data_IF_978008809657
#
_entry.id   IF_978008809657
#
_cell.length_a   1.000
_cell.length_b   1.000
_cell.length_c   1.000
_cell.angle_alpha   90.00
_cell.angle_beta   90.00
_cell.angle_gamma   90.00
#
_symmetry.space_group_name_H-M   'P 1'
#
loop_
_entity.id
_entity.type
_entity.pdbx_description
1 polymer ?
#
# COMPACT_ATOMS: atom_id res chain seq x y z
N UNK A 1 -8.21 1.81 -16.37
CA UNK A 1 -7.67 3.44 -15.77
C UNK A 1 -8.39 4.42 -15.50
N UNK A 2 -8.33 4.48 -14.38
CA UNK A 2 -8.59 5.80 -13.89
C UNK A 2 -9.04 7.17 -14.32
N UNK A 3 -10.63 7.63 -14.40
CA UNK A 3 -11.07 8.33 -15.64
C UNK A 3 -11.21 9.93 -15.02
N UNK A 4 -11.01 11.04 -15.29
CA UNK A 4 -11.47 12.23 -14.59
C UNK A 4 -12.71 12.82 -15.19
N UNK A 5 -14.23 12.30 -14.80
CA UNK A 5 -15.77 12.70 -15.29
C UNK A 5 -15.94 14.27 -14.94
N UNK A 6 -15.52 15.11 -16.08
CA UNK A 6 -16.33 16.45 -15.22
C UNK A 6 -18.25 16.61 -16.08
N UNK A 7 -19.11 16.08 -15.39
CA UNK A 7 -20.62 16.61 -16.07
C UNK A 7 -21.14 17.64 -15.64
N UNK A 8 -21.54 18.42 -16.79
CA UNK A 8 -22.59 19.30 -16.22
C UNK A 8 -24.19 18.88 -15.45
N UNK A 9 -23.80 18.69 -14.13
CA UNK A 9 -25.27 17.96 -13.99
C UNK A 9 -25.94 18.95 -13.73
N UNK A 10 -27.12 18.90 -13.92
CA UNK A 10 -28.83 19.42 -13.46
C UNK A 10 -29.56 19.00 -12.29
N UNK A 11 -28.78 19.95 -10.90
CA UNK A 11 -29.51 19.57 -9.19
C UNK A 11 -30.94 19.03 -10.05
N UNK A 12 -31.31 17.83 -9.89
CA UNK A 12 -32.77 17.54 -9.65
C UNK A 12 -32.94 18.04 -7.49
N UNK A 13 -33.68 19.27 -7.74
CA UNK A 13 -33.98 19.13 -6.31
C UNK A 13 -35.47 18.51 -6.59
N UNK A 14 -35.48 17.06 -5.78
CA UNK A 14 -36.47 16.93 -5.01
C UNK A 14 -37.20 17.80 -4.12
N UNK A 15 -37.88 18.64 -4.61
CA UNK A 15 -38.82 20.06 -4.17
C UNK A 15 -40.09 19.23 -4.28
N UNK A 16 -41.03 18.96 -3.67
CA UNK A 16 -42.70 18.82 -4.18
C UNK A 16 -43.28 20.68 -3.95
N UNK A 17 -43.97 21.00 -4.74
CA UNK A 17 -44.66 22.05 -4.88
C UNK A 17 -43.97 23.27 -5.51
N UNK A 18 -44.18 23.86 -6.54
CA UNK A 18 -44.16 24.63 -7.95
C UNK A 18 -43.48 26.03 -7.30
N UNK A 19 -42.58 26.56 -7.59
CA UNK A 19 -42.08 27.82 -7.89
C UNK A 19 -40.73 27.98 -8.59
N UNK A 20 -40.65 28.45 -9.78
CA UNK A 20 -39.78 28.77 -10.45
C UNK A 20 -38.29 29.63 -9.62
N UNK A 21 -37.49 28.69 -9.39
CA UNK A 21 -35.95 29.14 -8.60
C UNK A 21 -35.39 29.36 -10.08
N UNK A 22 -34.83 30.75 -10.23
CA UNK A 22 -33.68 31.28 -11.22
C UNK A 22 -32.59 30.20 -11.29
N UNK A 23 -32.66 29.84 -12.43
CA UNK A 23 -31.29 28.49 -13.40
C UNK A 23 -30.29 29.28 -13.27
N UNK A 24 -29.56 29.79 -11.80
CA UNK A 24 -28.32 30.70 -11.74
C UNK A 24 -27.45 29.43 -10.79
N UNK A 25 -27.03 28.54 -11.25
CA UNK A 25 -25.28 27.56 -11.17
C UNK A 25 -25.48 26.14 -11.98
N UNK A 26 -24.95 26.33 -12.68
CA UNK A 26 -24.46 24.85 -13.37
C UNK A 26 -23.28 24.40 -12.41
N UNK A 27 -23.05 23.76 -11.44
CA UNK A 27 -22.02 23.04 -10.69
C UNK A 27 -21.51 22.27 -11.60
N UNK A 28 -20.44 22.10 -12.58
CA UNK A 28 -19.72 21.06 -13.15
C UNK A 28 -19.75 19.92 -11.98
N UNK A 29 -20.12 18.77 -11.56
CA UNK A 29 -19.50 17.68 -10.81
C UNK A 29 -18.52 17.05 -11.69
N UNK A 30 -17.09 17.16 -10.96
CA UNK A 30 -16.15 16.43 -11.18
C UNK A 30 -16.10 15.33 -10.19
N UNK A 31 -15.47 14.31 -10.71
CA UNK A 31 -15.65 12.79 -9.96
C UNK A 31 -14.35 12.25 -10.82
N UNK A 32 -13.47 11.55 -9.82
CA UNK A 32 -12.21 10.78 -10.05
C UNK A 32 -12.96 9.29 -10.46
N UNK A 33 -13.38 8.55 -11.02
CA UNK A 33 -13.66 7.41 -11.10
C UNK A 33 -12.43 6.07 -11.43
N UNK A 34 -12.58 4.91 -10.19
CA UNK A 34 -11.34 3.93 -10.73
C UNK A 34 -11.97 2.79 -10.72
N UNK A 35 -11.75 1.92 -11.62
CA UNK A 35 -12.16 0.22 -11.71
C UNK A 35 -10.96 -0.71 -11.05
N UNK A 36 -11.44 -0.57 -9.91
CA UNK A 36 -10.97 -1.46 -8.86
C UNK A 36 -10.74 -3.04 -8.91
N UNK A 37 -11.90 -3.75 -9.80
CA UNK A 37 -12.02 -4.71 -10.33
C UNK A 37 -13.13 -4.74 -11.26
N UNK A 38 -12.72 -5.87 -12.24
CA UNK A 38 -13.67 -6.17 -13.57
C UNK A 38 -15.50 -5.97 -12.57
N UNK A 39 -15.85 -4.69 -13.54
CA UNK A 39 -17.68 -4.76 -13.07
C UNK A 39 -17.62 -4.02 -11.86
N UNK A 40 -16.55 -3.45 -11.29
CA UNK A 40 -16.46 -2.72 -9.96
C UNK A 40 -15.52 -1.25 -9.80
N UNK A 41 -16.76 -0.15 -9.92
CA UNK A 41 -16.26 1.40 -10.09
C UNK A 41 -16.21 1.95 -8.38
N UNK A 42 -15.23 2.89 -8.23
CA UNK A 42 -15.01 3.47 -6.51
C UNK A 42 -14.94 4.74 -7.51
N UNK A 43 -15.85 5.74 -6.97
CA UNK A 43 -15.75 7.32 -7.31
C UNK A 43 -15.68 8.19 -6.53
N UNK A 44 -15.24 9.50 -6.75
CA UNK A 44 -14.52 10.08 -5.57
C UNK A 44 -15.13 11.73 -6.09
N UNK A 45 -16.21 12.19 -5.81
CA UNK A 45 -16.40 13.48 -5.58
C UNK A 45 -14.92 14.72 -5.68
N UNK A 46 -14.81 15.37 -6.59
CA UNK A 46 -13.56 16.16 -7.15
C UNK A 46 -13.86 17.57 -6.31
N UNK A 47 -12.72 17.92 -5.33
CA UNK A 47 -12.58 19.38 -5.05
C UNK A 47 -12.07 20.52 -6.37
N UNK A 48 -10.83 19.76 -6.92
CA UNK A 48 -9.86 20.39 -8.07
C UNK A 48 -8.98 18.88 -8.13
N UNK A 49 -8.21 19.40 -9.04
CA UNK A 49 -7.05 18.48 -9.67
C UNK A 49 -5.96 19.48 -9.64
N UNK A 50 -5.10 19.05 -8.31
CA UNK A 50 -3.88 20.26 -7.33
C UNK A 50 -2.65 19.93 -8.54
N UNK A 51 -2.49 18.74 -9.37
CA UNK A 51 -1.28 18.68 -9.97
C UNK A 51 -1.35 17.43 -11.05
N UNK A 52 -0.97 17.59 -11.93
CA UNK A 52 -0.90 16.22 -12.97
C UNK A 52 0.81 16.25 -13.73
N UNK A 53 1.41 14.91 -13.75
CA UNK A 53 2.56 15.12 -14.75
C UNK A 53 2.63 13.57 -14.93
N UNK A 54 3.56 13.68 -15.60
CA UNK A 54 3.81 12.53 -16.76
C UNK A 54 5.49 11.64 -16.20
N UNK A 55 6.14 11.16 -16.59
CA UNK A 55 7.45 10.28 -16.77
C UNK A 55 7.52 9.58 -18.09
N UNK A 56 8.91 9.08 -18.19
CA UNK A 56 8.63 7.42 -19.26
C UNK A 56 8.07 6.35 -18.27
N UNK A 57 7.77 6.24 -16.98
CA UNK A 57 7.25 5.09 -16.25
C UNK A 57 6.16 5.28 -16.05
N UNK A 58 5.29 6.33 -15.75
CA UNK A 58 4.16 6.82 -14.80
C UNK A 58 3.68 7.97 -15.21
N UNK A 59 2.42 8.14 -15.32
CA UNK A 59 1.65 9.06 -15.04
C UNK A 59 0.98 9.16 -13.84
N UNK A 60 1.39 10.58 -13.33
CA UNK A 60 0.79 10.94 -11.81
C UNK A 60 -0.08 12.07 -11.85
N UNK A 61 -0.92 11.76 -10.52
CA UNK A 61 -1.85 12.45 -10.45
C UNK A 61 -1.97 13.09 -8.56
N UNK A 62 -2.40 14.37 -8.36
CA UNK A 62 -2.47 15.28 -7.06
C UNK A 62 -3.84 15.43 -7.18
N UNK A 63 -5.00 15.01 -6.63
CA UNK A 63 -6.36 15.10 -6.52
C UNK A 63 -6.50 15.89 -5.29
N UNK A 64 -7.95 16.78 -5.15
CA UNK A 64 -8.18 16.96 -3.92
C UNK A 64 -9.81 16.64 -3.94
N UNK A 65 -9.93 15.60 -3.43
CA UNK A 65 -11.30 14.63 -3.44
C UNK A 65 -11.99 15.05 -1.81
N UNK A 66 -13.33 14.81 -2.09
CA UNK A 66 -14.35 15.33 -1.39
C UNK A 66 -14.40 14.41 -0.03
N UNK A 67 -13.88 13.52 -0.38
CA UNK A 67 -13.93 12.07 1.05
C UNK A 67 -12.56 11.72 1.73
N UNK A 68 -11.66 12.00 0.57
CA UNK A 68 -10.32 11.36 1.48
C UNK A 68 -9.51 12.57 1.35
N UNK A 69 -9.81 13.91 0.95
CA UNK A 69 -8.80 14.80 1.11
C UNK A 69 -8.00 14.80 -0.48
N UNK A 70 -6.77 15.07 -0.02
CA UNK A 70 -5.90 15.29 -1.20
C UNK A 70 -5.31 13.70 -1.37
N UNK A 71 -5.49 13.19 -2.68
CA UNK A 71 -4.96 11.66 -3.09
C UNK A 71 -4.16 11.48 -4.17
N UNK A 72 -3.29 10.47 -3.46
CA UNK A 72 -2.20 10.46 -5.00
C UNK A 72 -2.81 9.40 -5.84
N UNK A 73 -2.34 9.52 -6.79
CA UNK A 73 -2.99 8.48 -8.20
C UNK A 73 -1.77 8.22 -9.06
N UNK A 74 -1.31 7.10 -9.27
CA UNK A 74 -0.63 6.75 -10.36
C UNK A 74 -1.10 5.88 -11.23
N UNK A 75 -0.94 6.15 -13.08
CA UNK A 75 -1.44 5.43 -14.00
C UNK A 75 -3.21 5.45 -13.47
N UNK A 76 -3.25 5.90 -13.33
CA UNK A 76 -4.89 6.26 -12.90
C UNK A 76 -5.66 5.42 -11.47
N UNK A 77 -4.39 4.90 -10.98
CA UNK A 77 -5.08 4.10 -9.73
C UNK A 77 -4.43 4.36 -8.40
N UNK A 78 -5.46 4.78 -7.47
CA UNK A 78 -5.63 5.73 -6.13
C UNK A 78 -4.38 4.67 -5.41
N UNK A 79 -3.04 5.61 -4.95
CA UNK A 79 -2.00 4.65 -4.28
C UNK A 79 -1.86 5.17 -2.42
N UNK A 80 -2.25 6.14 -2.32
CA UNK A 80 -2.38 7.24 -0.77
C UNK A 80 -3.36 8.20 -0.67
N UNK A 81 -4.12 8.51 0.24
CA UNK A 81 -5.07 9.44 0.58
C UNK A 81 -4.91 9.84 1.87
N UNK A 82 -4.83 11.66 1.45
CA UNK A 82 -4.56 11.88 2.86
C UNK A 82 -4.92 11.99 4.51
N UNK A 83 -6.56 11.46 4.40
CA UNK A 83 -7.33 10.93 5.49
C UNK A 83 -7.20 9.42 5.83
N UNK A 84 -6.06 8.65 5.54
CA UNK A 84 -6.28 7.14 6.05
C UNK A 84 -5.10 6.77 5.58
N UNK A 85 -3.99 7.36 5.03
CA UNK A 85 -2.72 6.64 4.26
C UNK A 85 -1.98 6.45 5.56
N UNK A 86 -2.15 7.34 6.93
CA UNK A 86 -1.51 6.41 8.14
C UNK A 86 -1.88 5.31 8.83
N UNK A 87 -3.20 4.72 7.77
CA UNK A 87 -3.16 3.13 8.44
C UNK A 87 -2.39 2.00 7.67
N UNK A 88 -2.24 2.82 6.64
CA UNK A 88 -1.61 1.89 5.43
C UNK A 88 0.12 1.68 6.05
N UNK A 89 0.14 3.17 6.27
CA UNK A 89 2.14 3.27 6.54
C UNK A 89 1.83 3.33 8.22
N UNK A 90 1.50 2.87 9.00
CA UNK A 90 1.70 2.95 10.69
C UNK A 90 1.44 1.06 10.31
N UNK A 91 0.68 0.69 9.95
CA UNK A 91 0.36 -1.06 9.49
C UNK A 91 1.99 -1.93 8.70
N UNK A 92 2.29 -0.89 7.66
CA UNK A 92 3.25 -1.25 6.88
C UNK A 92 5.03 -1.44 7.76
N UNK A 93 5.28 0.11 8.43
CA UNK A 93 6.35 0.04 9.13
C UNK A 93 6.49 -0.51 10.71
N UNK A 94 5.58 0.06 11.45
CA UNK A 94 5.47 -0.44 12.92
C UNK A 94 6.01 -1.55 13.65
N UNK A 95 5.04 -2.57 12.81
CA UNK A 95 4.97 -4.11 13.50
C UNK A 95 6.45 -4.34 12.81
N UNK A 96 7.25 -4.38 11.88
CA UNK A 96 8.54 -5.07 11.69
C UNK A 96 9.52 -4.39 12.62
N UNK A 97 9.55 -2.75 12.63
CA UNK A 97 10.32 -1.92 13.30
C UNK A 97 10.55 -2.34 15.03
N UNK A 98 8.92 -2.64 15.33
CA UNK A 98 9.22 -2.52 17.02
C UNK A 98 9.34 -4.34 17.40
N UNK A 99 9.01 -5.66 16.58
CA UNK A 99 9.74 -6.40 16.94
C UNK A 99 11.36 -6.61 17.01
N UNK A 100 11.73 -6.07 16.01
CA UNK A 100 13.19 -6.24 15.88
C UNK A 100 13.79 -5.21 17.56
N UNK A 101 14.93 -5.73 17.87
CA UNK A 101 15.33 -5.41 19.59
C UNK A 101 16.33 -4.28 19.52
N UNK A 102 16.46 -3.53 18.48
CA UNK A 102 17.11 -2.56 18.12
C UNK A 102 17.71 -1.51 16.85
N UNK A 103 16.43 -1.71 15.54
CA UNK A 103 16.63 -1.45 14.11
C UNK A 103 16.84 0.13 13.87
N UNK A 104 18.87 0.29 13.54
CA UNK A 104 19.73 1.44 13.47
C UNK A 104 19.22 2.03 12.06
N UNK A 105 19.32 0.96 10.80
CA UNK A 105 19.28 0.75 9.74
C UNK A 105 18.82 0.22 8.83
N UNK A 106 17.64 1.13 8.09
CA UNK A 106 16.07 0.19 7.45
C UNK A 106 16.32 0.96 5.89
N UNK A 107 16.18 -0.06 5.20
CA UNK A 107 16.12 0.16 3.31
C UNK A 107 14.32 -0.20 3.31
N UNK A 108 14.33 0.84 2.38
CA UNK A 108 12.85 0.99 1.69
C UNK A 108 12.86 0.45 -0.30
N UNK A 109 12.19 -0.44 0.01
CA UNK A 109 12.15 -0.35 -1.59
C UNK A 109 10.69 0.04 -2.04
N UNK A 110 11.07 0.98 -3.14
CA UNK A 110 10.10 1.79 -3.37
C UNK A 110 9.98 3.17 -2.90
N UNK A 111 8.70 3.32 -2.22
CA UNK A 111 7.95 4.51 -0.99
C UNK A 111 8.05 5.72 -1.76
N UNK A 112 8.00 5.95 -2.88
CA UNK A 112 8.28 7.37 -3.59
C UNK A 112 7.05 8.54 -3.43
N UNK A 113 6.34 8.25 -2.31
CA UNK A 113 5.54 9.27 -1.28
C UNK A 113 6.10 9.77 -0.07
N UNK A 114 7.18 8.91 0.37
CA UNK A 114 7.77 9.49 1.35
C UNK A 114 7.39 9.39 2.63
N UNK A 115 5.89 9.01 2.88
CA UNK A 115 4.96 8.47 4.19
C UNK A 115 5.67 7.40 4.51
N UNK A 116 6.17 6.43 4.10
CA UNK A 116 6.91 5.16 4.62
C UNK A 116 8.52 5.70 5.23
N UNK A 117 8.71 6.58 4.85
CA UNK A 117 10.03 7.10 5.46
C UNK A 117 9.53 7.62 6.98
N UNK A 118 8.31 8.91 6.69
CA UNK A 118 8.06 9.51 7.69
C UNK A 118 7.55 9.06 9.26
N UNK A 119 6.89 7.74 8.80
CA UNK A 119 7.48 6.66 9.94
C UNK A 119 8.19 5.82 10.47
N UNK A 120 9.12 5.66 9.61
CA UNK A 120 10.45 4.99 9.95
C UNK A 120 11.19 6.02 10.89
N UNK A 121 11.07 7.17 10.34
CA UNK A 121 11.68 8.22 11.32
C UNK A 121 11.21 8.90 12.64
N UNK A 122 10.02 8.43 13.03
CA UNK A 122 9.72 8.50 14.10
C UNK A 122 10.24 7.69 15.00
N UNK A 123 11.13 6.04 15.15
CA UNK A 123 11.66 5.35 15.53
C UNK A 123 12.99 5.86 16.23
N UNK A 124 13.04 6.22 17.59
CA UNK A 124 13.99 6.89 17.94
C UNK A 124 15.45 6.01 17.77
N UNK A 125 15.11 4.62 17.86
CA UNK A 125 16.65 3.52 17.46
C UNK A 125 17.18 4.13 15.73
N UNK A 126 16.54 4.67 14.73
CA UNK A 126 16.68 4.52 13.48
C UNK A 126 17.71 5.56 13.33
N UNK A 127 18.64 5.30 12.43
CA UNK A 127 19.75 6.51 12.60
C UNK A 127 19.74 7.09 11.04
N UNK A 128 19.87 5.28 9.79
CA UNK A 128 19.78 5.56 8.68
C UNK A 128 18.71 4.50 8.03
N UNK A 129 18.19 5.40 6.92
CA UNK A 129 16.97 5.27 6.05
C UNK A 129 17.56 5.39 4.89
N UNK A 130 17.58 4.56 4.19
CA UNK A 130 18.01 4.14 2.13
C UNK A 130 16.51 4.12 1.85
N UNK A 131 16.24 4.92 0.84
CA UNK A 131 14.93 5.16 -0.24
C UNK A 131 15.45 4.85 -1.16
N UNK A 132 15.23 4.05 -2.28
CA UNK A 132 16.16 3.81 -3.46
C UNK A 132 15.24 2.38 -4.28
N UNK A 133 15.37 2.39 -5.09
CA UNK A 133 15.07 1.16 -6.24
C UNK A 133 16.37 0.44 -5.77
N UNK A 134 15.95 -0.95 -6.05
CA UNK A 134 16.76 -2.27 -5.79
C UNK A 134 18.49 -2.47 -6.61
N UNK A 135 19.00 -1.34 -6.54
CA UNK A 135 20.24 -2.15 -7.31
C UNK A 135 21.53 -3.07 -6.23
N UNK A 136 21.80 -3.81 -6.70
CA UNK A 136 23.15 -4.73 -6.18
C UNK A 136 24.15 -4.02 -4.68
N UNK A 137 23.44 -4.23 -3.97
CA UNK A 137 23.85 -3.02 -3.07
C UNK A 137 24.79 -4.19 -2.23
N UNK A 138 26.23 -4.09 -1.36
CA UNK A 138 26.64 -5.16 -0.87
C UNK A 138 26.46 -4.64 1.01
N UNK A 139 25.66 -3.55 1.16
CA UNK A 139 24.81 -3.26 2.56
C UNK A 139 24.00 -4.08 3.43
N UNK A 140 24.08 -4.43 4.39
CA UNK A 140 23.01 -5.08 5.31
C UNK A 140 22.45 -4.04 5.91
N UNK A 141 21.21 -4.45 6.16
CA UNK A 141 20.18 -3.55 6.76
C UNK A 141 19.80 -4.38 7.54
N UNK A 142 19.04 -3.94 8.96
CA UNK A 142 18.41 -4.32 10.21
C UNK A 142 17.12 -4.41 9.90
N UNK A 143 16.49 -3.77 8.92
CA UNK A 143 14.92 -3.87 8.39
C UNK A 143 14.80 -3.36 7.20
N UNK A 144 13.91 -4.06 6.40
CA UNK A 144 13.96 -4.18 4.84
C UNK A 144 11.89 -3.80 4.69
N UNK A 145 11.79 -2.70 3.93
CA UNK A 145 10.39 -2.50 3.86
C UNK A 145 9.97 -2.88 2.13
N UNK A 146 9.39 -3.66 2.07
CA UNK A 146 8.43 -3.61 0.41
C UNK A 146 7.36 -2.74 0.45
N UNK A 147 7.52 -1.03 -0.28
CA UNK A 147 6.64 -0.55 -0.44
C UNK A 147 6.66 -0.19 -2.00
N UNK A 148 6.12 -1.45 -2.34
CA UNK A 148 6.16 -1.50 -3.95
C UNK A 148 4.69 -1.94 -4.65
N UNK A 149 4.29 -2.06 -5.85
CA UNK A 149 2.79 -2.26 -6.52
C UNK A 149 2.88 -3.15 -6.76
N UNK A 150 1.62 -3.95 -6.87
CA UNK A 150 1.90 -5.33 -7.40
C UNK A 150 2.24 -5.84 -7.99
N UNK A 151 2.75 -7.35 -8.30
CA UNK A 151 3.18 -7.97 -9.18
C UNK A 151 2.45 -8.15 -10.76
N UNK A 152 2.54 -7.25 -11.74
CA UNK A 152 1.67 -7.70 -12.46
C UNK A 152 2.50 -8.19 -13.78
N UNK A 153 2.46 -8.55 -14.61
CA UNK A 153 2.97 -9.94 -15.42
C UNK A 153 3.79 -8.51 -16.93
N UNK A 154 5.24 -8.80 -16.50
CA UNK A 154 5.78 -7.86 -17.47
C UNK A 154 6.12 -6.38 -16.61
N UNK A 155 5.76 -6.13 -15.50
CA UNK A 155 5.69 -4.75 -14.53
C UNK A 155 6.95 -4.93 -14.19
N UNK A 156 7.31 -3.56 -13.52
CA UNK A 156 8.72 -3.13 -13.60
C UNK A 156 9.32 -4.15 -11.55
N UNK A 157 8.12 -4.37 -10.88
CA UNK A 157 8.41 -4.62 -9.76
C UNK A 157 8.08 -6.24 -9.56
N UNK A 158 8.11 -6.96 -10.75
CA UNK A 158 7.63 -8.55 -10.60
C UNK A 158 8.69 -9.36 -10.57
N UNK A 159 10.26 -8.66 -10.90
CA UNK A 159 11.25 -9.25 -10.54
C UNK A 159 11.56 -9.51 -8.64
N UNK A 160 11.06 -8.62 -7.79
CA UNK A 160 11.02 -7.94 -6.54
C UNK A 160 10.13 -8.80 -5.74
N UNK A 161 9.64 -9.90 -6.49
CA UNK A 161 8.62 -10.55 -5.35
C UNK A 161 8.54 -12.25 -6.22
N UNK A 162 9.96 -12.22 -6.74
CA UNK A 162 10.35 -13.95 -7.28
C UNK A 162 11.11 -14.62 -5.90
N UNK A 163 10.98 -15.53 -6.35
CA UNK A 163 12.40 -16.59 -5.26
C UNK A 163 13.87 -16.20 -4.93
N UNK A 164 14.08 -16.23 -6.72
CA UNK A 164 15.27 -15.85 -6.74
C UNK A 164 16.09 -14.75 -6.47
N UNK A 165 15.17 -13.71 -6.25
CA UNK A 165 15.44 -12.22 -5.52
C UNK A 165 15.50 -12.60 -4.36
N UNK A 166 14.97 -13.28 -3.39
CA UNK A 166 14.78 -13.13 -2.00
C UNK A 166 16.05 -14.45 -1.80
N UNK A 167 16.54 -15.37 -2.50
CA UNK A 167 17.26 -16.53 -2.50
C UNK A 167 18.64 -15.87 -2.71
N UNK A 168 19.19 -15.04 -3.59
CA UNK A 168 20.22 -14.20 -4.54
C UNK A 168 20.55 -13.43 -4.32
N UNK A 169 20.01 -12.28 -3.18
CA UNK A 169 20.66 -11.18 -3.12
C UNK A 169 20.93 -11.81 -1.40
N UNK A 170 21.83 -10.59 -1.08
CA UNK A 170 21.67 -10.53 0.06
C UNK A 170 20.98 -10.18 1.28
N UNK A 171 19.87 -10.17 0.98
CA UNK A 171 18.60 -9.23 1.15
C UNK A 171 17.53 -10.61 1.59
N UNK A 172 17.81 -11.86 2.71
CA UNK A 172 16.80 -12.55 3.12
C UNK A 172 15.65 -12.12 3.47
N UNK A 173 14.71 -11.41 3.35
CA UNK A 173 13.67 -11.27 3.35
C UNK A 173 12.50 -10.34 2.68
N UNK A 174 11.52 -11.17 2.20
CA UNK A 174 9.69 -10.75 2.02
C UNK A 174 9.17 -11.52 0.65
N UNK A 175 8.32 -12.67 1.70
CA UNK A 175 7.32 -13.08 0.53
C UNK A 175 7.27 -14.02 -0.55
N UNK A 176 6.23 -14.97 -0.03
CA UNK A 176 5.89 -16.41 -1.03
C UNK A 176 7.38 -17.46 -1.03
N UNK A 177 7.48 -17.89 -0.08
CA UNK A 177 8.67 -19.29 -0.11
C UNK A 177 8.27 -19.86 1.26
N UNK A 178 7.41 -20.35 2.43
CA UNK A 178 7.86 -19.90 3.73
C UNK A 178 6.99 -21.72 4.12
N UNK A 179 7.44 -22.33 3.48
CA UNK A 179 7.49 -23.87 4.06
C UNK A 179 8.55 -24.63 3.95
N UNK A 180 9.51 -23.99 3.20
CA UNK A 180 10.71 -24.41 3.43
C UNK A 180 11.91 -24.04 3.75
N UNK A 181 12.31 -22.91 4.37
CA UNK A 181 12.80 -22.75 5.28
C UNK A 181 12.64 -21.95 6.69
N UNK A 182 13.58 -22.25 7.92
CA UNK A 182 13.27 -21.73 9.30
C UNK A 182 13.23 -20.17 9.08
N UNK A 183 11.68 -19.78 8.43
CA UNK A 183 11.39 -18.57 8.75
C UNK A 183 10.17 -18.49 9.55
N UNK A 184 10.24 -17.39 10.61
CA UNK A 184 8.77 -17.18 11.08
C UNK A 184 7.99 -16.15 10.14
N UNK A 185 6.87 -16.28 10.03
CA UNK A 185 6.12 -15.56 9.02
C UNK A 185 4.64 -15.08 9.55
N UNK A 186 4.26 -14.12 9.93
CA UNK A 186 3.01 -13.23 10.37
C UNK A 186 2.57 -12.67 9.31
N UNK A 187 1.55 -12.69 8.47
CA UNK A 187 0.32 -12.07 7.89
C UNK A 187 -0.33 -11.51 8.60
N UNK A 188 -1.15 -10.58 7.90
CA UNK A 188 -1.65 -9.59 9.06
C UNK A 188 -2.17 -8.86 8.24
N UNK A 189 -3.74 -7.50 8.32
CA UNK A 189 -4.41 -7.46 7.92
C UNK A 189 -5.35 -6.22 8.15
N UNK A 190 -5.22 -4.66 7.36
CA UNK A 190 -5.82 -4.11 8.10
C UNK A 190 -6.69 -3.21 6.69
N UNK A 191 -8.65 -2.28 7.27
CA UNK A 191 -9.05 -2.41 6.26
C UNK A 191 -8.57 -0.56 5.67
N UNK A 192 -8.58 -0.24 4.22
CA UNK A 192 -8.48 0.83 3.95
C UNK A 192 -9.26 1.59 3.32
N UNK A 193 -9.54 2.88 4.21
CA UNK A 193 -11.50 3.15 3.51
C UNK A 193 -10.74 3.47 2.08
N UNK A 194 -10.26 4.06 1.61
CA UNK A 194 -9.85 4.73 0.27
C UNK A 194 -10.15 3.96 -0.69
N UNK A 195 -9.45 2.79 -0.32
CA UNK A 195 -9.12 1.41 -1.26
C UNK A 195 -10.25 0.53 -1.52
N UNK A 196 -11.70 0.62 -0.28
CA UNK A 196 -12.55 0.02 -0.68
C UNK A 196 -12.68 -1.39 -0.37
N UNK A 197 -10.91 -2.28 0.23
CA UNK A 197 -10.58 -3.29 0.54
C UNK A 197 -9.74 -3.38 1.87
N UNK A 198 -9.92 -4.53 2.57
CA UNK A 198 -8.88 -5.22 3.64
C UNK A 198 -6.93 -4.82 2.86
N UNK A 199 -6.90 -4.29 3.17
CA UNK A 199 -4.90 -5.02 2.87
C UNK A 199 -4.06 -5.80 3.28
N UNK A 200 -3.54 -6.62 2.80
CA UNK A 200 -2.43 -7.10 3.19
C UNK A 200 -1.01 -7.21 3.64
N UNK A 201 -0.83 -7.35 4.71
CA UNK A 201 0.74 -7.31 4.73
C UNK A 201 1.84 -8.56 5.32
N UNK A 202 2.89 -9.03 5.54
CA UNK A 202 3.41 -9.94 5.58
C UNK A 202 5.05 -9.76 6.03
N UNK A 203 4.99 -10.20 7.46
CA UNK A 203 6.41 -9.51 8.25
C UNK A 203 6.98 -11.22 7.85
N UNK A 204 8.86 -11.66 7.99
CA UNK A 204 9.21 -12.59 7.72
C UNK A 204 10.69 -12.22 8.27
N UNK A 205 11.00 -13.26 9.38
CA UNK A 205 12.28 -13.53 9.51
C UNK A 205 12.52 -14.36 10.32
N UNK A 206 13.95 -14.78 10.03
CA UNK A 206 14.57 -16.34 10.48
C UNK A 206 14.78 -16.11 12.40
N UNK A 207 14.32 -15.66 12.44
CA UNK A 207 14.03 -14.65 14.29
C UNK A 207 12.51 -15.00 14.45
N UNK A 208 11.67 -15.58 15.67
CA UNK A 208 10.59 -15.63 15.66
C UNK A 208 9.80 -14.18 16.12
N UNK A 209 8.57 -13.96 15.89
CA UNK A 209 7.84 -12.81 16.21
C UNK A 209 7.14 -13.25 17.60
N UNK A 210 7.85 -12.98 18.93
CA UNK A 210 7.24 -13.41 20.06
C UNK A 210 6.32 -12.45 20.86
N UNK A 211 5.95 -10.87 20.34
CA UNK A 211 5.65 -9.80 20.99
C UNK A 211 4.13 -10.32 21.40
N UNK A 212 3.73 -9.92 22.58
CA UNK A 212 2.50 -9.46 22.65
C UNK A 212 1.59 -8.05 22.78
N UNK A 213 0.28 -8.09 22.68
CA UNK A 213 0.53 -6.44 22.97
C UNK A 213 0.69 -5.83 23.71
N UNK A 214 0.61 -6.06 24.82
CA UNK A 214 1.07 -4.94 26.09
C UNK A 214 2.89 -4.91 25.86
N UNK A 215 3.56 -5.90 25.42
CA UNK A 215 5.35 -5.63 25.14
C UNK A 215 5.10 -4.60 23.59
N UNK A 216 4.17 -4.80 22.73
CA UNK A 216 4.17 -3.94 21.56
C UNK A 216 3.73 -2.49 22.19
N UNK A 217 2.93 -2.11 23.26
CA UNK A 217 3.06 -1.05 23.54
C UNK A 217 3.87 -0.77 24.39
N UNK A 218 4.55 -1.06 25.02
CA UNK A 218 5.61 -0.90 26.11
C UNK A 218 6.96 -0.58 25.03
N UNK A 219 7.04 -0.50 23.61
CA UNK A 219 7.75 -0.66 22.78
C UNK A 219 7.51 0.59 22.33
N UNK A 220 6.31 0.61 21.71
CA UNK A 220 5.57 1.79 21.14
C UNK A 220 6.13 3.09 21.85
N UNK A 221 5.54 2.87 23.16
CA UNK A 221 5.91 4.33 23.95
C UNK A 221 7.54 4.75 24.32
N UNK A 222 7.99 3.27 24.13
CA UNK A 222 9.35 3.44 24.16
C UNK A 222 10.24 4.08 23.12
N UNK A 223 10.00 3.38 22.12
CA UNK A 223 10.86 3.60 20.53
C UNK A 223 10.08 4.47 19.67
N UNK A 224 8.69 5.19 19.56
CA UNK A 224 7.92 5.92 18.62
C UNK A 224 7.58 7.10 19.65
N UNK A 225 8.18 8.22 18.20
CA UNK A 225 7.95 9.79 18.27
C UNK A 225 6.38 10.24 18.54
N UNK A 226 5.88 10.47 19.41
CA UNK A 226 4.67 10.96 19.09
C UNK A 226 3.22 9.63 19.41
N UNK A 227 2.13 9.60 19.56
CA UNK A 227 1.29 8.72 19.52
C UNK A 227 1.24 8.27 17.93
N UNK A 228 0.70 7.32 17.82
CA UNK A 228 0.32 6.35 16.71
C UNK A 228 -1.21 6.59 16.33
N UNK A 229 -1.60 6.95 15.04
CA UNK A 229 -3.20 7.27 15.06
C UNK A 229 -3.92 6.12 14.82
N UNK A 230 -3.68 4.78 14.15
CA UNK A 230 -4.29 4.00 14.42
C UNK A 230 -3.20 2.44 14.82
N UNK A 231 -2.87 2.35 15.10
CA UNK A 231 -1.89 1.05 15.29
C UNK A 231 -1.29 1.30 16.91
N UNK A 232 -1.78 0.01 18.22
CA UNK A 232 -1.51 0.11 19.00
C UNK A 232 -1.12 -2.14 19.25
N UNK A 233 -0.96 -2.18 20.42
CA UNK A 233 -0.62 -3.90 20.50
C UNK A 233 -1.87 -4.67 20.50
N UNK A 234 -2.94 -4.49 20.42
CA UNK A 234 -4.17 -4.91 20.44
C UNK A 234 -4.65 -4.49 19.20
N UNK A 235 -4.41 -3.62 18.42
CA UNK A 235 -4.67 -3.36 16.83
C UNK A 235 -3.86 -4.51 15.77
N UNK A 236 -2.74 -4.68 16.43
CA UNK A 236 -1.59 -5.97 15.62
C UNK A 236 -2.54 -6.90 15.62
N UNK A 237 -2.39 -7.11 17.73
CA UNK A 237 -2.74 -8.97 17.63
C UNK A 237 -4.19 -9.18 16.84
N UNK A 238 -4.89 -7.86 16.49
CA UNK A 238 -6.36 -8.30 16.09
C UNK A 238 -6.03 -8.22 14.29
N UNK A 239 -5.05 -7.82 13.97
CA UNK A 239 -4.83 -7.73 12.11
C UNK A 239 -3.89 -9.01 11.95
N UNK A 240 -3.28 -9.13 13.18
CA UNK A 240 -2.85 -10.67 13.01
C UNK A 240 -3.48 -12.43 12.85
N UNK A 241 -4.80 -11.59 13.38
CA UNK A 241 -6.05 -12.98 13.21
C UNK A 241 -6.72 -12.98 12.40
N UNK A 242 -6.08 -13.58 11.73
CA UNK A 242 -7.20 -14.06 10.28
C UNK A 242 -8.08 -14.74 9.97
N UNK A 243 -8.87 -14.47 9.15
CA UNK A 243 -10.07 -15.00 9.49
C UNK A 243 -9.93 -16.73 8.78
N UNK A 244 -11.04 -17.21 9.48
CA UNK A 244 -10.84 -19.35 9.17
C UNK A 244 -10.94 -19.15 7.50
N UNK A 245 -11.59 -18.34 6.52
CA UNK A 245 -11.28 -18.76 5.02
C UNK A 245 -9.85 -18.34 4.59
N UNK A 246 -9.60 -17.00 5.43
CA UNK A 246 -8.28 -16.61 4.30
C UNK A 246 -7.08 -17.35 5.23
N UNK A 247 -7.30 -17.99 6.40
CA UNK A 247 -6.03 -19.03 7.05
C UNK A 247 -5.97 -20.10 6.15
N UNK A 248 -7.03 -20.94 5.84
CA UNK A 248 -7.52 -22.25 5.25
C UNK A 248 -6.74 -21.87 3.29
N UNK A 249 -6.66 -20.90 3.25
CA UNK A 249 -6.36 -20.48 1.71
C UNK A 249 -5.12 -20.25 1.67
N UNK A 250 -4.24 -19.57 2.94
CA UNK A 250 -2.61 -19.37 3.09
C UNK A 250 -2.12 -20.70 3.51
N UNK A 251 -2.70 -21.45 4.26
CA UNK A 251 -2.50 -23.13 4.40
C UNK A 251 -2.26 -23.89 3.31
N UNK A 252 -3.68 -23.70 2.54
CA UNK A 252 -3.32 -24.89 1.19
C UNK A 252 -2.58 -24.06 -0.12
N UNK A 253 -2.14 -22.73 0.12
CA UNK A 253 -1.16 -22.30 -1.05
C UNK A 253 -0.06 -23.03 -1.26
N UNK A 254 -0.10 -23.42 -2.33
CA UNK A 254 1.01 -24.13 -3.23
C UNK A 254 1.94 -23.55 -4.21
N UNK A 255 1.35 -22.79 -4.75
CA UNK A 255 1.95 -21.60 -5.57
C UNK A 255 3.66 -21.05 -5.19
N UNK A 256 4.74 -20.91 -5.89
CA UNK A 256 6.04 -20.32 -5.55
C UNK A 256 5.47 -19.60 -7.04
N UNK A 257 5.87 -18.23 -6.33
CA UNK A 257 6.72 -17.20 -7.23
C UNK A 257 7.59 -17.21 -8.00
N UNK A 258 7.86 -18.39 -9.09
CA UNK A 258 9.51 -18.10 -9.71
C UNK A 258 9.88 -17.04 -10.84
N UNK A 259 10.87 -17.22 -11.85
CA UNK A 259 10.51 -16.85 -12.59
C UNK A 259 10.02 -17.90 -13.96
N UNK A 260 9.08 -16.78 -14.49
CA UNK A 260 8.20 -17.96 -15.49
C UNK A 260 7.05 -18.31 -14.94
N UNK A 261 6.41 -18.52 -13.59
CA UNK A 261 5.54 -19.07 -13.03
C UNK A 261 4.35 -18.57 -12.25
N UNK A 262 4.77 -17.32 -12.54
CA UNK A 262 3.69 -16.29 -11.47
C UNK A 262 2.62 -16.08 -11.68
N UNK A 263 1.61 -16.63 -10.83
CA UNK A 263 -0.29 -15.63 -11.25
C UNK A 263 -0.01 -14.28 -11.04
N UNK A 264 -0.93 -13.78 -11.59
CA UNK A 264 -0.96 -12.12 -11.40
C UNK A 264 -2.46 -12.19 -10.49
N UNK A 265 -2.64 -10.83 -10.18
CA UNK A 265 -3.61 -10.36 -9.93
C UNK A 265 -4.15 -9.49 -11.23
N UNK A 266 -5.48 -10.23 -11.44
CA UNK A 266 -5.56 -9.51 -12.70
C UNK A 266 -6.21 -8.02 -12.11
N UNK A 267 -5.57 -7.01 -12.49
CA UNK A 267 -5.80 -5.57 -12.58
C UNK A 267 -5.18 -4.83 -13.59
N UNK A 268 -5.57 -4.53 -14.35
CA UNK A 268 -5.06 -3.70 -15.87
C UNK A 268 -4.10 -3.32 -15.82
N UNK A 269 -2.86 -3.39 -15.45
CA UNK A 269 -1.77 -2.80 -16.39
C UNK A 269 -1.26 -3.54 -17.05
N UNK A 270 -1.99 -3.35 -18.46
CA UNK A 270 -1.36 -3.46 -19.68
C UNK A 270 -0.22 -2.85 -19.88
N UNK A 271 1.05 -3.81 -19.92
CA UNK A 271 2.44 -3.62 -20.09
C UNK A 271 2.23 -3.41 -21.68
N UNK A 272 1.95 -2.26 -22.32
CA UNK A 272 2.65 -2.23 -23.76
C UNK A 272 3.40 -2.94 -24.39
N UNK A 273 3.40 -4.34 -24.98
CA UNK A 273 4.42 -4.96 -25.91
C UNK A 273 5.09 -3.73 -26.47
N UNK A 274 6.03 -3.06 -26.87
CA UNK A 274 6.82 -2.16 -27.70
C UNK A 274 7.20 -3.39 -28.82
N UNK A 275 6.72 -3.93 -30.08
CA UNK A 275 7.21 -4.60 -30.84
C UNK A 275 7.76 -3.72 -31.69
N UNK A 276 8.98 -4.06 -31.61
CA UNK A 276 10.27 -3.16 -32.47
C UNK A 276 10.36 -4.57 -33.73
N UNK A 277 10.09 -4.34 -34.08
CA UNK A 277 10.80 -4.97 -36.02
C UNK A 277 11.06 -4.33 -36.90
#
# INVERSE_FOLDING_TARGET
MGDISCSNGISNGNGVHGKELPLNGYRKSCWYEEEIEENLRWSFALNSILHTGATQYQDIALLDTKPFGKALVIDGKLQSAETDEFIYHESLVHPALLHHSNPRTIFIMGGGEGSTAREILRHKTVEKVIMAELESREEAYDVIIGDLADPIEGGPCYKLYTKSFYEFTPYRSILLHLQHFKTDVVPYSAHIPSFADTWGWVMASDSPFVLNADELDLRMKHKIKGENRYLDGKTFSSASTLSKAVRNSLDNETHVYTEGTARFIYGHGSAYKNNHG
#
